data_IF_884477347056
#
_entry.id   IF_884477347056
#
_cell.length_a   1.000
_cell.length_b   1.000
_cell.length_c   1.000
_cell.angle_alpha   90.00
_cell.angle_beta   90.00
_cell.angle_gamma   90.00
#
_symmetry.space_group_name_H-M   'P 1'
#
loop_
_entity.id
_entity.type
_entity.pdbx_description
1 polymer ?
#
# COMPACT_ATOMS: atom_id res chain seq x y z
N UNK A 1 -24.38 8.99 1.44
CA UNK A 1 -23.38 8.88 2.46
C UNK A 1 -23.91 7.85 3.16
N UNK A 2 -22.53 7.61 3.96
CA UNK A 2 -22.32 6.46 4.47
C UNK A 2 -21.43 6.76 6.26
N UNK A 3 -22.57 6.61 6.92
CA UNK A 3 -21.71 7.36 8.46
C UNK A 3 -22.98 6.34 9.53
N UNK A 4 -23.30 5.39 9.23
CA UNK A 4 -23.88 4.35 10.56
C UNK A 4 -23.63 3.25 10.25
N UNK A 5 -23.35 2.03 11.17
CA UNK A 5 -22.61 0.96 11.71
C UNK A 5 -23.37 -0.01 10.25
N UNK A 6 -24.93 0.12 9.94
CA UNK A 6 -25.47 -0.96 9.61
C UNK A 6 -24.88 -0.01 7.97
N UNK A 7 -24.79 0.76 7.44
CA UNK A 7 -24.82 1.39 6.20
C UNK A 7 -23.70 0.79 5.86
N UNK A 8 -22.17 0.64 6.95
CA UNK A 8 -21.00 0.41 6.58
C UNK A 8 -21.55 -1.11 6.34
N UNK A 9 -22.25 -1.97 6.81
CA UNK A 9 -22.30 -3.39 6.56
C UNK A 9 -22.29 -3.56 5.66
N UNK A 10 -24.08 -3.20 5.11
CA UNK A 10 -24.63 -3.09 3.63
C UNK A 10 -23.65 -3.15 2.54
N UNK A 11 -23.05 -1.76 2.85
CA UNK A 11 -21.94 -1.64 1.75
C UNK A 11 -20.87 -2.48 1.54
N UNK A 12 -20.36 -3.17 2.85
CA UNK A 12 -19.08 -4.29 2.87
C UNK A 12 -19.63 -5.40 2.25
N UNK A 13 -20.56 -5.61 2.54
CA UNK A 13 -21.19 -7.09 2.28
C UNK A 13 -21.45 -7.19 0.58
N UNK A 14 -22.10 -6.17 -0.32
CA UNK A 14 -21.86 -6.11 -0.99
C UNK A 14 -20.77 -6.21 -1.86
N UNK A 15 -19.33 -5.67 -1.22
CA UNK A 15 -18.66 -5.51 -1.63
C UNK A 15 -17.90 -6.69 -2.04
N UNK A 16 -17.96 -7.25 -0.43
CA UNK A 16 -17.51 -8.93 -0.25
C UNK A 16 -17.91 -9.49 -1.30
N UNK A 17 -19.10 -9.82 -1.84
CA UNK A 17 -19.53 -10.77 -2.56
C UNK A 17 -19.11 -10.48 -4.14
N UNK A 18 -18.50 -9.52 -4.54
CA UNK A 18 -17.77 -9.27 -5.73
C UNK A 18 -16.57 -9.99 -5.57
N UNK A 19 -16.44 -10.39 -4.51
CA UNK A 19 -14.67 -11.42 -4.27
C UNK A 19 -15.36 -12.91 -4.70
N UNK A 20 -16.12 -13.38 -4.67
CA UNK A 20 -17.21 -14.90 -5.28
C UNK A 20 -17.18 -14.98 -6.38
N UNK A 21 -17.29 -13.79 -7.32
CA UNK A 21 -17.48 -13.56 -8.65
C UNK A 21 -16.13 -13.92 -9.90
N UNK A 22 -14.78 -13.59 -8.83
CA UNK A 22 -13.58 -14.22 -9.18
C UNK A 22 -13.32 -15.40 -8.39
N UNK A 23 -12.60 -16.01 -9.35
CA UNK A 23 -12.22 -17.47 -8.56
C UNK A 23 -10.35 -17.34 -8.13
N UNK A 24 -9.52 -16.47 -8.87
CA UNK A 24 -8.11 -15.97 -8.27
C UNK A 24 -7.63 -16.53 -6.79
N UNK A 25 -6.49 -16.59 -6.65
CA UNK A 25 -6.21 -17.41 -5.33
C UNK A 25 -6.32 -15.69 -4.48
N UNK A 26 -6.15 -14.87 -4.98
CA UNK A 26 -6.58 -13.14 -4.27
C UNK A 26 -7.65 -13.08 -3.64
N UNK A 27 -8.63 -13.13 -4.27
CA UNK A 27 -9.86 -12.83 -4.36
C UNK A 27 -10.57 -14.07 -3.67
N UNK A 28 -10.24 -14.94 -3.48
CA UNK A 28 -10.36 -16.28 -2.83
C UNK A 28 -10.13 -16.21 -1.15
N UNK A 29 -8.85 -15.44 -0.83
CA UNK A 29 -8.09 -15.10 -0.29
C UNK A 29 -8.96 -14.37 0.59
N UNK A 30 -9.26 -13.03 0.13
CA UNK A 30 -9.86 -11.88 0.28
C UNK A 30 -11.05 -12.00 0.83
N UNK A 31 -11.63 -12.84 0.30
CA UNK A 31 -13.12 -13.21 1.09
C UNK A 31 -12.83 -13.72 2.01
N UNK A 32 -12.41 -15.27 2.49
CA UNK A 32 -12.50 -16.05 3.33
C UNK A 32 -11.83 -15.17 4.71
N UNK A 33 -10.94 -14.31 4.37
CA UNK A 33 -10.51 -13.28 5.59
C UNK A 33 -11.58 -12.18 5.92
N UNK A 34 -12.05 -12.11 5.41
CA UNK A 34 -12.72 -11.07 5.65
C UNK A 34 -14.32 -11.11 5.83
N UNK A 35 -14.59 -12.30 5.22
CA UNK A 35 -15.75 -12.79 5.74
C UNK A 35 -16.98 -12.50 7.36
N UNK A 36 -15.59 -12.87 7.97
CA UNK A 36 -15.98 -12.50 9.40
C UNK A 36 -15.95 -11.08 10.11
N UNK A 37 -15.64 -9.98 9.34
CA UNK A 37 -15.52 -8.94 9.78
C UNK A 37 -15.76 -8.17 8.68
N UNK A 38 -16.51 -7.96 7.48
CA UNK A 38 -17.08 -7.71 5.89
C UNK A 38 -16.82 -5.61 6.67
N UNK A 39 -17.11 -5.42 7.81
CA UNK A 39 -17.12 -3.86 7.87
C UNK A 39 -15.54 -3.32 7.26
N UNK A 40 -14.76 -3.95 7.68
CA UNK A 40 -13.10 -3.57 6.87
C UNK A 40 -13.07 -3.24 5.63
N UNK A 41 -13.76 -3.48 4.87
CA UNK A 41 -13.75 -3.25 3.25
C UNK A 41 -13.71 -1.80 3.22
N UNK A 42 -14.92 -0.87 4.33
CA UNK A 42 -15.30 0.37 3.96
C UNK A 42 -14.01 0.95 5.35
N UNK A 43 -14.55 0.56 6.33
CA UNK A 43 -13.54 1.10 7.09
C UNK A 43 -12.08 1.46 6.79
N UNK A 44 -11.44 0.18 6.24
CA UNK A 44 -9.91 0.26 6.56
C UNK A 44 -9.56 0.74 4.93
N UNK A 45 -10.52 -0.01 4.32
CA UNK A 45 -10.02 -0.05 2.61
C UNK A 45 -10.71 1.01 1.71
N UNK A 46 -11.18 1.78 2.40
CA UNK A 46 -12.52 3.01 2.01
C UNK A 46 -12.35 4.19 2.48
N UNK A 47 -12.43 4.43 3.50
CA UNK A 47 -12.74 5.64 4.73
C UNK A 47 -11.79 6.53 5.30
N UNK A 48 -10.72 5.28 6.02
CA UNK A 48 -9.66 5.58 6.64
C UNK A 48 -8.70 6.16 5.40
N UNK A 49 -7.97 5.56 4.41
CA UNK A 49 -7.17 6.10 3.08
C UNK A 49 -7.77 7.48 2.78
N UNK A 50 -9.53 7.77 2.44
CA UNK A 50 -10.12 9.15 2.39
C UNK A 50 -9.56 9.72 2.90
N UNK A 51 -9.73 9.71 4.62
CA UNK A 51 -9.35 10.78 6.11
C UNK A 51 -7.67 11.11 5.22
N UNK A 52 -6.91 10.14 5.34
CA UNK A 52 -5.61 10.33 6.02
C UNK A 52 -5.30 11.29 4.49
N UNK A 53 -5.60 11.19 2.95
CA UNK A 53 -5.08 11.53 1.90
C UNK A 53 -6.08 13.07 1.79
N UNK A 54 -7.22 13.59 2.76
CA UNK A 54 -7.37 14.96 2.81
C UNK A 54 -6.56 15.11 4.18
N UNK A 55 -5.89 14.57 5.17
CA UNK A 55 -5.09 15.31 5.89
C UNK A 55 -3.77 15.48 5.23
N UNK A 56 -3.11 14.95 4.42
CA UNK A 56 -1.90 15.24 3.59
C UNK A 56 -2.24 16.63 3.20
N UNK A 57 -3.21 16.64 2.55
CA UNK A 57 -3.79 18.08 1.37
C UNK A 57 -4.06 19.13 2.63
N UNK A 58 -3.61 19.14 3.93
CA UNK A 58 -4.45 20.00 4.88
C UNK A 58 -6.03 20.24 4.91
N UNK A 59 -6.62 18.93 4.49
CA UNK A 59 -7.86 19.33 4.72
C UNK A 59 -8.50 17.96 5.41
N UNK A 60 -10.05 18.40 5.83
CA UNK A 60 -10.72 17.76 6.38
C UNK A 60 -12.08 17.07 5.46
N UNK A 61 -12.78 16.38 6.27
CA UNK A 61 -14.44 16.62 5.78
C UNK A 61 -15.44 17.59 6.52
N UNK A 62 -16.26 17.86 6.08
CA UNK A 62 -17.09 18.25 6.96
C UNK A 62 -17.93 18.34 8.09
N UNK A 63 -18.06 16.62 7.95
CA UNK A 63 -18.69 15.82 9.26
C UNK A 63 -17.48 14.97 9.46
N UNK A 64 -16.19 15.05 9.66
CA UNK A 64 -14.58 14.68 10.24
C UNK A 64 -15.26 13.97 11.50
N UNK A 65 -15.62 14.68 12.35
CA UNK A 65 -16.40 14.39 13.63
C UNK A 65 -16.77 13.12 13.91
N UNK A 66 -17.72 13.08 12.55
CA UNK A 66 -18.97 11.62 13.21
C UNK A 66 -18.21 11.02 11.98
N UNK A 67 -16.90 11.19 11.18
CA UNK A 67 -16.28 9.97 10.78
C UNK A 67 -15.37 9.38 11.32
N UNK A 68 -15.00 10.08 12.49
CA UNK A 68 -13.63 9.68 13.47
C UNK A 68 -14.31 9.27 14.77
N UNK A 69 -15.60 9.83 15.26
CA UNK A 69 -15.90 8.82 16.13
C UNK A 69 -16.70 7.33 15.45
N UNK A 70 -17.40 7.01 14.41
CA UNK A 70 -17.82 6.02 13.40
C UNK A 70 -16.46 5.16 13.35
N UNK A 71 -15.13 5.74 12.85
CA UNK A 71 -14.00 4.83 13.07
C UNK A 71 -13.22 4.41 14.27
N UNK A 72 -14.08 4.84 15.26
CA UNK A 72 -13.64 4.70 16.60
C UNK A 72 -14.61 3.71 17.56
N UNK A 73 -15.39 3.38 16.92
CA UNK A 73 -16.50 2.10 16.98
C UNK A 73 -15.60 0.73 16.81
N UNK A 74 -14.62 0.72 15.80
CA UNK A 74 -13.75 -0.50 15.37
C UNK A 74 -11.94 -0.57 15.58
N UNK A 75 -12.07 -1.52 16.36
CA UNK A 75 -10.78 -1.84 16.88
C UNK A 75 -10.22 -2.24 16.18
N UNK A 76 -9.08 -1.98 15.61
CA UNK A 76 -8.36 -2.04 14.41
C UNK A 76 -7.14 -3.34 14.89
N UNK A 77 -7.11 -3.62 16.38
CA UNK A 77 -5.82 -4.47 16.68
C UNK A 77 -6.51 -5.47 16.52
N UNK A 78 -7.85 -6.00 15.63
CA UNK A 78 -8.64 -7.60 15.38
C UNK A 78 -8.03 -7.98 13.85
N UNK A 79 -7.39 -6.88 13.00
CA UNK A 79 -7.72 -6.86 12.18
C UNK A 79 -6.00 -7.08 11.51
N UNK A 80 -5.26 -6.20 12.04
CA UNK A 80 -3.39 -6.24 12.25
C UNK A 80 -2.88 -7.31 12.89
N UNK A 81 -3.57 -8.31 14.05
CA UNK A 81 -3.20 -9.12 14.56
C UNK A 81 -3.69 -10.58 14.09
N UNK A 82 -4.49 -10.18 12.89
CA UNK A 82 -5.14 -11.75 12.43
C UNK A 82 -4.51 -12.00 11.10
N UNK A 83 -3.02 -13.30 11.30
CA UNK A 83 -2.45 -14.02 10.18
C UNK A 83 -3.07 -14.02 8.94
N UNK A 84 -4.04 -14.55 8.72
CA UNK A 84 -5.37 -14.19 7.61
C UNK A 84 -5.36 -13.23 6.93
N UNK A 85 -6.31 -12.18 8.04
CA UNK A 85 -5.85 -10.71 7.26
C UNK A 85 -4.31 -10.62 6.68
N UNK A 86 -3.32 -10.39 7.52
CA UNK A 86 -1.86 -10.33 6.80
C UNK A 86 -1.45 -10.77 5.38
N UNK A 87 -2.13 -12.17 5.51
CA UNK A 87 -1.94 -13.02 4.42
C UNK A 87 -3.00 -12.46 2.82
N UNK A 88 -3.73 -11.91 3.12
CA UNK A 88 -4.69 -10.67 1.85
C UNK A 88 -4.79 -9.22 1.78
N UNK A 89 -4.28 -8.81 3.15
CA UNK A 89 -4.28 -7.75 2.84
C UNK A 89 -3.15 -7.04 3.27
N UNK A 90 -2.14 -7.65 3.01
CA UNK A 90 -0.47 -7.02 3.75
C UNK A 90 -0.07 -5.72 3.41
N UNK A 91 -0.79 -5.37 2.18
CA UNK A 91 -0.02 -3.38 1.67
C UNK A 91 -1.31 -2.90 2.18
N UNK A 92 -2.52 -3.27 2.39
CA UNK A 92 -3.51 -2.34 2.91
C UNK A 92 -3.49 -2.04 4.52
N UNK A 93 -3.33 -3.06 4.95
CA UNK A 93 -3.09 -3.12 6.59
C UNK A 93 -1.50 -2.10 7.12
N UNK A 94 -0.69 -2.38 6.05
CA UNK A 94 0.52 -1.45 6.05
C UNK A 94 0.12 0.07 5.91
N UNK A 95 -0.24 0.45 5.18
CA UNK A 95 -0.78 1.87 5.11
C UNK A 95 -1.88 1.83 6.06
N UNK A 96 -2.83 1.19 6.60
CA UNK A 96 -4.21 1.43 7.33
C UNK A 96 -3.33 1.52 8.91
N UNK A 97 -2.39 0.86 9.52
CA UNK A 97 -1.54 1.04 10.40
C UNK A 97 -0.92 2.37 10.88
N UNK A 98 -0.41 3.04 9.42
CA UNK A 98 0.50 4.23 9.28
C UNK A 98 -0.67 5.32 9.58
N UNK A 99 -1.82 4.87 8.62
CA UNK A 99 -2.47 6.55 8.51
C UNK A 99 -3.49 6.24 10.51
N UNK A 100 -3.75 5.38 10.53
CA UNK A 100 -4.32 5.79 12.42
C UNK A 100 -3.38 6.55 12.54
N UNK A 101 -1.97 5.80 12.66
CA UNK A 101 -0.90 6.97 13.56
C UNK A 101 -0.77 8.94 12.98
N UNK A 102 -0.77 8.61 11.59
CA UNK A 102 -1.00 9.63 10.81
C UNK A 102 -2.17 10.60 11.85
N UNK A 103 -3.05 10.26 11.61
CA UNK A 103 -4.84 10.65 11.77
C UNK A 103 -4.74 10.99 13.37
N UNK A 104 -4.11 10.63 14.47
CA UNK A 104 -3.88 10.86 15.99
C UNK A 104 -5.34 9.78 16.14
N UNK A 105 -5.81 8.52 15.55
CA UNK A 105 -6.51 7.61 16.15
C UNK A 105 -5.79 6.55 16.82
N UNK A 106 -6.20 5.25 16.21
CA UNK A 106 -5.18 4.04 17.01
C UNK A 106 -3.98 3.86 16.44
N UNK A 107 -2.55 3.51 17.59
CA UNK A 107 -1.20 3.42 16.97
C UNK A 107 -0.97 1.67 16.90
N UNK A 108 -1.37 1.29 15.96
CA UNK A 108 -1.16 -0.64 15.93
C UNK A 108 0.31 -0.28 15.15
N UNK A 109 0.64 0.08 14.47
CA UNK A 109 2.08 -0.23 13.31
C UNK A 109 3.19 -1.22 14.12
N UNK A 110 3.63 -1.29 15.49
CA UNK A 110 4.28 -2.53 15.92
C UNK A 110 3.54 -3.46 16.04
N UNK A 111 2.41 -3.77 16.66
CA UNK A 111 1.64 -4.48 16.31
C UNK A 111 0.98 -5.10 15.12
N UNK A 112 1.15 -4.51 14.48
CA UNK A 112 1.28 -4.93 12.44
C UNK A 112 2.57 -5.66 12.22
N UNK A 113 3.61 -4.75 12.45
CA UNK A 113 4.87 -5.14 12.32
C UNK A 113 5.31 -6.90 12.73
N UNK A 114 5.60 -6.81 13.99
CA UNK A 114 5.21 -8.14 14.81
C UNK A 114 4.58 -9.03 13.90
N UNK A 115 3.26 -9.07 13.88
CA UNK A 115 2.65 -9.87 13.37
C UNK A 115 2.65 -10.63 11.58
N UNK A 116 3.10 -9.52 10.89
CA UNK A 116 3.29 -9.55 9.57
C UNK A 116 4.94 -10.68 9.41
N UNK A 117 5.34 -10.41 10.64
CA UNK A 117 6.75 -11.04 10.60
C UNK A 117 6.70 -12.48 11.08
N UNK A 118 6.01 -12.46 11.94
CA UNK A 118 5.44 -13.72 12.09
C UNK A 118 4.45 -14.69 11.26
N UNK A 119 3.71 -14.03 10.40
CA UNK A 119 3.08 -14.68 9.41
C UNK A 119 3.89 -14.70 7.90
N UNK A 120 4.95 -14.29 8.06
CA UNK A 120 6.14 -14.25 7.03
C UNK A 120 7.41 -14.74 7.18
N UNK A 121 7.97 -15.66 7.97
CA UNK A 121 9.11 -15.67 8.14
C UNK A 121 9.65 -16.23 7.03
N UNK A 122 11.39 -15.78 6.76
CA UNK A 122 12.21 -16.19 5.91
C UNK A 122 12.29 -17.56 5.26
N UNK A 123 12.23 -18.09 6.20
CA UNK A 123 12.47 -19.68 6.39
C UNK A 123 11.28 -20.52 5.53
N UNK A 124 10.28 -20.06 5.75
CA UNK A 124 8.97 -20.17 4.94
C UNK A 124 8.61 -19.80 2.93
N UNK A 125 9.14 -19.52 2.96
CA UNK A 125 10.13 -18.55 0.97
C UNK A 125 9.93 -19.59 0.18
N UNK A 126 10.20 -20.71 0.80
CA UNK A 126 10.15 -21.62 -0.68
C UNK A 126 8.65 -21.96 -1.02
N UNK A 127 7.88 -22.28 0.19
CA UNK A 127 6.36 -22.54 0.77
C UNK A 127 5.60 -22.08 -0.32
N UNK A 128 5.81 -20.20 0.02
CA UNK A 128 5.11 -20.06 -0.26
C UNK A 128 4.40 -19.57 -2.27
N UNK A 129 3.28 -20.01 -2.13
CA UNK A 129 3.04 -19.66 -3.92
C UNK A 129 3.31 -18.01 -4.34
N UNK A 130 3.17 -18.23 -5.93
CA UNK A 130 3.61 -16.53 -6.19
C UNK A 130 3.25 -15.32 -5.50
N UNK A 131 1.09 -15.63 -5.40
CA UNK A 131 0.96 -14.44 -4.84
C UNK A 131 1.23 -14.67 -3.43
N UNK A 132 1.18 -14.94 -2.69
CA UNK A 132 1.65 -15.14 -1.57
C UNK A 132 2.94 -14.38 -1.30
N UNK A 133 3.89 -14.68 -1.65
CA UNK A 133 5.57 -14.31 -2.14
C UNK A 133 5.50 -12.92 -2.74
N UNK A 134 4.70 -12.18 -3.36
CA UNK A 134 4.36 -11.20 -4.07
C UNK A 134 3.55 -10.13 -2.87
N UNK A 135 2.86 -10.74 -1.80
CA UNK A 135 2.46 -9.95 -0.83
C UNK A 135 3.34 -9.81 0.32
N UNK A 136 3.92 -10.45 0.49
CA UNK A 136 5.15 -10.76 1.49
C UNK A 136 5.95 -9.46 1.06
N UNK A 137 6.26 -9.57 -0.49
CA UNK A 137 6.91 -8.02 -0.95
C UNK A 137 6.20 -6.60 -0.22
N UNK A 138 5.47 -6.67 -1.12
CA UNK A 138 4.05 -5.63 -0.74
C UNK A 138 4.15 -4.99 0.54
N UNK A 139 3.73 -6.00 1.38
CA UNK A 139 3.65 -5.85 2.94
C UNK A 139 4.75 -4.84 3.25
N UNK A 140 6.18 -5.37 2.49
CA UNK A 140 7.65 -5.02 3.09
C UNK A 140 7.54 -3.66 2.42
N UNK A 141 7.27 -3.60 1.42
CA UNK A 141 7.59 -2.15 0.63
C UNK A 141 6.55 -1.29 0.92
N UNK A 142 5.33 -1.32 1.26
CA UNK A 142 4.56 -0.77 1.85
C UNK A 142 4.05 -0.40 3.54
N UNK A 143 5.36 -0.87 3.79
CA UNK A 143 5.74 -0.76 5.41
C UNK A 143 6.53 0.82 5.39
N UNK A 144 7.60 0.71 4.27
CA UNK A 144 8.44 1.88 3.86
C UNK A 144 7.76 3.00 3.82
N UNK A 145 6.94 3.29 2.61
CA UNK A 145 6.18 3.49 1.74
C UNK A 145 4.97 4.62 2.79
N UNK A 146 4.47 4.23 3.42
CA UNK A 146 3.23 4.68 4.58
C UNK A 146 3.90 5.12 5.59
N UNK A 147 5.17 4.80 5.83
CA UNK A 147 6.38 5.66 6.86
C UNK A 147 6.43 7.04 6.17
N UNK A 148 7.24 6.87 5.19
CA UNK A 148 7.39 7.90 4.37
C UNK A 148 6.50 8.74 3.90
N UNK A 149 5.05 8.40 4.27
CA UNK A 149 4.22 9.40 3.62
C UNK A 149 3.94 9.03 2.21
N UNK A 150 4.06 8.26 1.46
CA UNK A 150 3.99 8.19 0.28
C UNK A 150 5.21 8.74 -0.46
N UNK A 151 6.49 8.82 -0.16
CA UNK A 151 7.58 9.35 -0.86
C UNK A 151 7.90 11.20 -0.51
N UNK A 152 7.33 11.67 0.30
CA UNK A 152 7.49 12.88 1.02
C UNK A 152 8.40 12.50 2.12
N UNK A 153 8.72 11.71 2.80
CA UNK A 153 9.62 11.89 3.90
C UNK A 153 11.06 10.27 3.45
N UNK A 154 12.32 11.09 3.51
CA UNK A 154 13.34 10.37 3.75
C UNK A 154 13.06 8.95 5.15
N UNK A 155 13.41 7.64 4.63
CA UNK A 155 13.53 6.67 5.65
C UNK A 155 14.62 6.73 5.97
N UNK A 156 15.32 6.17 7.62
CA UNK A 156 16.20 5.73 7.47
C UNK A 156 16.24 4.60 7.70
N UNK A 157 17.21 3.64 6.91
CA UNK A 157 17.03 1.96 6.37
C UNK A 157 17.41 1.63 8.01
N UNK A 158 18.16 2.23 9.45
CA UNK A 158 18.00 1.59 10.78
C UNK A 158 16.75 1.31 11.67
N UNK A 159 15.50 1.90 10.78
CA UNK A 159 14.39 1.94 11.34
C UNK A 159 13.51 0.50 10.77
N UNK A 160 14.14 0.16 9.66
CA UNK A 160 13.39 -1.62 9.22
C UNK A 160 14.94 -2.13 8.75
N UNK A 161 16.28 -2.18 9.46
CA UNK A 161 16.66 -3.10 8.92
C UNK A 161 17.04 -4.51 8.38
N UNK A 162 15.52 -4.97 9.21
CA UNK A 162 15.31 -6.61 8.52
C UNK A 162 14.61 -6.58 6.79
N UNK A 163 14.11 -5.79 6.30
CA UNK A 163 13.38 -5.01 5.05
C UNK A 163 14.39 -5.15 4.10
N UNK A 164 15.38 -4.36 4.52
CA UNK A 164 17.03 -3.85 3.53
C UNK A 164 17.88 -4.74 3.37
N UNK A 165 17.57 -5.74 4.99
CA UNK A 165 18.53 -7.24 4.34
C UNK A 165 18.25 -8.34 4.01
N UNK A 166 16.94 -8.10 4.25
CA UNK A 166 16.21 -9.49 3.68
C UNK A 166 15.84 -9.52 1.68
N UNK A 167 16.10 -8.52 1.77
CA UNK A 167 15.86 -7.51 -0.01
C UNK A 167 17.52 -7.61 -0.24
N UNK A 168 17.97 -7.25 0.15
CA UNK A 168 19.66 -7.52 -0.72
C UNK A 168 19.77 -9.10 -0.60
N UNK A 169 19.90 -9.50 0.20
CA UNK A 169 19.89 -11.01 0.44
C UNK A 169 19.42 -11.88 -0.64
N UNK A 170 17.83 -11.50 -0.84
CA UNK A 170 17.35 -12.38 -1.66
C UNK A 170 16.87 -11.74 -3.09
N UNK A 171 17.58 -10.52 -3.51
CA UNK A 171 17.45 -9.97 -4.67
C UNK A 171 17.17 -10.87 -6.23
N UNK A 172 17.97 -11.80 -6.45
CA UNK A 172 18.28 -12.53 -7.35
C UNK A 172 16.50 -13.20 -7.49
N UNK A 173 16.45 -13.85 -6.54
CA UNK A 173 15.23 -14.69 -5.93
C UNK A 173 13.58 -13.64 -6.27
N UNK A 174 13.62 -12.44 -5.86
CA UNK A 174 13.04 -11.32 -5.99
C UNK A 174 12.91 -11.10 -7.48
N UNK A 175 14.01 -10.92 -8.31
CA UNK A 175 13.72 -10.25 -9.40
C UNK A 175 13.12 -11.69 -10.45
N UNK A 176 13.24 -12.91 -10.35
CA UNK A 176 12.79 -13.86 -10.45
C UNK A 176 11.31 -14.30 -10.26
N UNK A 177 10.78 -14.18 -9.04
CA UNK A 177 9.38 -14.51 -8.89
C UNK A 177 8.04 -13.31 -8.80
N UNK A 178 8.53 -12.50 -8.63
CA UNK A 178 8.40 -10.39 -8.35
C UNK A 178 7.21 -10.08 -9.93
N UNK A 179 6.46 -9.53 -10.14
CA UNK A 179 5.71 -8.67 -10.56
C UNK A 179 6.68 -7.34 -10.81
N UNK A 180 6.56 -7.22 -12.42
CA UNK A 180 7.24 -5.50 -12.30
C UNK A 180 7.18 -4.19 -11.43
N UNK A 181 5.69 -4.30 -11.40
CA UNK A 181 5.32 -3.24 -10.39
C UNK A 181 6.17 -3.41 -8.61
N UNK A 182 6.39 -4.99 -8.22
CA UNK A 182 7.05 -4.74 -6.97
C UNK A 182 8.12 -4.98 -7.08
N UNK A 183 9.37 -5.13 -8.33
CA UNK A 183 10.90 -4.85 -8.50
C UNK A 183 10.73 -3.62 -7.93
N UNK A 184 9.78 -2.55 -9.15
CA UNK A 184 10.37 -1.37 -8.90
C UNK A 184 9.98 -0.69 -7.50
N UNK A 185 8.85 -1.26 -7.14
CA UNK A 185 8.64 -1.18 -5.01
C UNK A 185 9.79 -1.19 -4.31
N UNK A 186 10.73 -2.35 -4.78
CA UNK A 186 12.18 -2.81 -4.08
C UNK A 186 12.87 -1.74 -4.34
N UNK A 187 13.03 -1.41 -5.54
CA UNK A 187 14.02 -0.41 -5.80
C UNK A 187 13.52 0.72 -4.81
N UNK A 188 12.48 1.09 -5.14
CA UNK A 188 12.13 2.57 -4.49
C UNK A 188 12.67 2.27 -3.60
N UNK A 189 12.50 1.32 -2.74
CA UNK A 189 12.49 1.35 -1.13
C UNK A 189 13.61 1.49 -0.70
N UNK A 190 14.80 1.47 -1.65
CA UNK A 190 16.15 1.57 -1.38
C UNK A 190 16.62 2.85 -1.65
N UNK A 191 15.82 3.91 -2.83
CA UNK A 191 16.30 5.43 -3.01
C UNK A 191 15.38 6.27 -1.78
N UNK A 192 14.30 5.78 -0.95
CA UNK A 192 13.67 6.52 0.58
C UNK A 192 14.67 6.35 1.24
N UNK A 193 15.66 5.46 1.33
CA UNK A 193 16.83 5.40 2.30
C UNK A 193 17.99 6.53 1.64
N UNK A 194 17.53 6.84 0.54
CA UNK A 194 18.99 7.68 0.17
C UNK A 194 20.11 6.55 -0.34
N UNK A 195 20.05 5.47 -0.59
CA UNK A 195 20.77 4.04 -0.72
C UNK A 195 20.89 4.13 -2.45
N UNK A 196 21.55 5.13 -3.19
CA UNK A 196 20.97 5.37 -4.87
C UNK A 196 21.94 4.49 -4.98
N UNK A 197 23.12 4.14 -5.05
CA UNK A 197 24.10 3.23 -5.15
C UNK A 197 24.73 1.74 -4.70
N UNK A 198 22.93 1.11 -4.29
CA UNK A 198 23.00 -0.16 -3.52
C UNK A 198 22.77 -0.80 -4.53
N UNK A 199 23.29 -2.51 -4.64
CA UNK A 199 23.01 -3.07 -5.76
C UNK A 199 21.74 -3.60 -6.10
N UNK A 200 20.77 -3.39 -5.33
CA UNK A 200 19.72 -3.71 -5.20
C UNK A 200 18.65 -2.56 -6.29
N UNK A 201 18.94 -1.26 -5.94
CA UNK A 201 18.48 -0.52 -7.18
C UNK A 201 19.28 -0.53 -8.60
N UNK A 202 20.19 -1.10 -9.13
CA UNK A 202 21.28 -1.24 -9.93
C UNK A 202 20.36 -2.12 -10.59
N UNK A 203 20.15 -3.70 -9.84
CA UNK A 203 19.36 -4.31 -10.47
C UNK A 203 18.06 -4.62 -10.70
N UNK A 204 17.11 -3.79 -10.03
CA UNK A 204 15.89 -3.76 -10.25
C UNK A 204 15.77 -2.46 -11.29
N UNK A 205 16.37 -1.51 -11.44
CA UNK A 205 16.48 -0.82 -12.63
C UNK A 205 16.36 -1.30 -14.05
N UNK A 206 17.78 -2.26 -14.10
CA UNK A 206 17.84 -3.15 -15.45
C UNK A 206 16.67 -4.31 -15.62
N UNK A 207 16.24 -5.21 -14.44
CA UNK A 207 15.11 -5.59 -14.19
C UNK A 207 13.78 -5.07 -15.39
N UNK A 208 13.80 -4.02 -14.92
CA UNK A 208 12.65 -2.92 -15.63
C UNK A 208 13.05 -2.84 -16.75
N UNK A 209 14.04 -2.09 -17.15
CA UNK A 209 14.43 -1.45 -18.95
C UNK A 209 14.37 -2.67 -19.86
N UNK A 210 14.98 -4.46 -19.13
CA UNK A 210 15.13 -4.92 -20.14
C UNK A 210 12.90 -5.57 -19.84
N UNK A 211 12.47 -5.22 -19.38
CA UNK A 211 10.83 -5.44 -19.74
C UNK A 211 10.05 -4.56 -20.35
N UNK A 212 10.58 -3.56 -20.92
CA UNK A 212 10.02 -2.42 -21.11
C UNK A 212 10.04 -2.65 -22.70
N UNK A 213 9.06 -2.75 -22.99
CA UNK A 213 8.88 -3.12 -24.86
C UNK A 213 9.17 -1.74 -25.94
N UNK A 214 10.15 -1.98 -26.76
CA UNK A 214 10.60 -0.78 -27.39
C UNK A 214 9.94 -0.16 -28.36
N UNK A 215 8.34 -0.81 -29.04
CA UNK A 215 7.71 -0.69 -29.94
C UNK A 215 6.52 0.04 -29.19
N UNK A 216 6.11 -0.17 -27.82
CA UNK A 216 5.42 0.73 -27.05
C UNK A 216 5.27 1.37 -26.10
N UNK A 217 6.97 1.63 -25.83
CA UNK A 217 7.14 2.38 -25.09
C UNK A 217 7.21 2.08 -23.43
N UNK A 218 6.45 0.97 -23.33
CA UNK A 218 5.95 0.86 -22.06
C UNK A 218 6.27 -0.83 -21.20
N UNK A 219 5.84 -0.79 -20.48
CA UNK A 219 6.04 -2.46 -19.74
C UNK A 219 4.94 -2.83 -19.65
N UNK A 220 4.17 -3.97 -20.77
CA UNK A 220 3.02 -4.21 -21.09
C UNK A 220 2.24 -4.97 -19.46
N UNK A 221 0.75 -5.42 -19.58
CA UNK A 221 0.12 -6.17 -18.45
C UNK A 221 0.61 -7.34 -17.75
N UNK A 222 0.13 -7.89 -17.30
CA UNK A 222 0.24 -9.32 -16.50
C UNK A 222 -0.10 -10.36 -18.01
N UNK A 223 -0.78 -9.71 -18.66
CA UNK A 223 -1.90 -10.60 -19.96
C UNK A 223 -0.99 -10.16 -21.02
N UNK A 224 -0.05 -9.46 -20.97
CA UNK A 224 0.94 -9.14 -22.51
C UNK A 224 -0.15 -7.61 -23.12
N UNK A 225 -0.91 -7.29 -22.38
CA UNK A 225 -1.72 -5.94 -22.75
C UNK A 225 -1.03 -5.13 -22.44
N UNK A 226 -1.17 -3.70 -23.76
CA UNK A 226 -0.57 -2.28 -23.68
C UNK A 226 -1.19 -1.14 -23.84
N UNK A 227 -2.25 -1.71 -22.94
CA UNK A 227 -3.29 -0.58 -22.57
C UNK A 227 -3.21 0.11 -21.36
N UNK A 228 -3.37 1.68 -21.28
CA UNK A 228 -2.79 2.26 -20.48
C UNK A 228 -3.75 2.13 -18.68
N UNK A 229 -4.92 1.70 -19.14
CA UNK A 229 -6.41 1.41 -18.13
C UNK A 229 -5.01 -0.12 -17.11
N UNK A 230 -4.87 -1.25 -17.94
CA UNK A 230 -4.01 -2.38 -17.06
C UNK A 230 -2.38 -2.26 -16.94
N UNK A 231 -2.19 -0.85 -17.20
CA UNK A 231 -0.13 -0.76 -17.18
C UNK A 231 -0.14 0.41 -16.44
N UNK A 232 -0.79 1.25 -15.94
CA UNK A 232 -0.80 2.54 -15.53
C UNK A 232 0.51 2.46 -14.58
N UNK A 233 -0.31 1.77 -13.23
CA UNK A 233 0.25 1.74 -11.66
C UNK A 233 1.91 1.06 -11.98
N UNK A 234 2.08 0.27 -13.10
CA UNK A 234 3.51 -0.64 -13.00
C UNK A 234 4.23 0.50 -14.01
N UNK A 235 3.75 0.90 -15.25
CA UNK A 235 4.68 2.11 -15.65
C UNK A 235 5.31 3.66 -14.69
N UNK A 236 3.76 4.11 -14.40
CA UNK A 236 4.33 4.87 -13.13
C UNK A 236 5.58 4.70 -12.06
N UNK A 237 5.17 3.49 -11.71
CA UNK A 237 6.31 2.88 -10.73
C UNK A 237 7.60 2.46 -11.46
N UNK A 238 7.89 2.33 -12.61
CA UNK A 238 8.99 2.10 -13.22
C UNK A 238 9.62 3.55 -13.68
N UNK A 239 8.86 4.41 -14.15
CA UNK A 239 9.22 6.19 -14.18
C UNK A 239 9.93 6.04 -12.97
N UNK A 240 9.20 6.54 -12.08
CA UNK A 240 9.51 6.59 -10.86
C UNK A 240 10.71 6.02 -10.10
N UNK A 241 11.56 4.78 -11.00
CA UNK A 241 12.59 4.12 -10.17
C UNK A 241 13.78 4.24 -10.98
N UNK A 242 13.18 4.67 -12.77
CA UNK A 242 14.34 4.72 -13.37
C UNK A 242 15.08 6.49 -13.67
N UNK A 243 13.88 7.50 -12.88
CA UNK A 243 14.03 8.88 -13.03
C UNK A 243 14.10 9.57 -11.53
N UNK A 244 14.07 8.59 -10.70
CA UNK A 244 14.07 8.96 -9.17
C UNK A 244 14.81 10.44 -9.03
N UNK A 245 14.02 11.27 -8.61
CA UNK A 245 14.61 12.88 -8.28
C UNK A 245 14.67 12.82 -6.92
N UNK A 246 13.91 12.45 -5.86
CA UNK A 246 14.38 12.24 -4.58
C UNK A 246 12.87 12.58 -3.67
N UNK A 247 13.00 12.46 -2.60
CA UNK A 247 11.30 12.58 -1.71
C UNK A 247 10.83 14.28 -2.10
N UNK A 248 9.51 14.22 -2.56
CA UNK A 248 9.11 15.15 -2.80
C UNK A 248 7.54 15.54 -1.81
N UNK A 249 7.94 17.07 -1.12
CA UNK A 249 6.74 17.09 -0.22
C UNK A 249 5.25 17.45 -0.83
N UNK A 250 4.53 17.00 -0.82
CA UNK A 250 3.11 17.54 -1.37
C UNK A 250 2.92 18.63 -1.00
N UNK A 251 2.32 19.61 -1.30
CA UNK A 251 1.96 20.78 -1.47
C UNK A 251 0.29 20.88 -0.49
N UNK A 252 0.38 21.44 0.58
CA UNK A 252 -0.66 21.46 1.41
C UNK A 252 -1.57 23.10 0.93
N UNK A 253 -2.87 23.06 1.72
CA UNK A 253 -3.17 24.08 1.54
C UNK A 253 -3.12 25.50 2.14
N UNK A 254 -1.92 25.53 3.05
CA UNK A 254 -0.95 26.18 3.67
C UNK A 254 -0.28 26.60 3.07
N UNK A 255 0.50 25.62 3.19
CA UNK A 255 1.88 25.71 1.91
C UNK A 255 1.41 26.79 0.56
N UNK A 256 0.71 25.83 -0.22
CA UNK A 256 0.18 26.67 -1.05
C UNK A 256 -1.40 26.95 -1.65
N UNK A 257 -1.88 28.11 -0.84
CA UNK A 257 -3.52 28.41 -0.98
C UNK A 257 -4.29 28.13 -2.09
N UNK A 258 -3.33 28.53 -3.15
CA UNK A 258 -4.07 28.06 -4.46
C UNK A 258 -4.15 27.15 -5.13
N UNK A 259 -4.00 25.80 -4.34
CA UNK A 259 -3.75 24.45 -4.73
C UNK A 259 -5.09 23.87 -5.82
N UNK A 260 -6.33 24.57 -5.17
CA UNK A 260 -7.41 24.21 -5.57
C UNK A 260 -8.34 25.60 -5.92
N UNK A 261 -8.60 25.76 -7.09
CA UNK A 261 -9.49 26.25 -7.82
C UNK A 261 -10.92 26.64 -6.96
N UNK A 262 -11.04 25.73 -6.23
CA UNK A 262 -12.55 25.59 -5.46
C UNK A 262 -12.52 24.20 -4.49
N UNK A 263 -13.28 24.73 -3.15
CA UNK A 263 -12.77 23.32 -2.11
C UNK A 263 -13.12 21.68 -3.09
N UNK A 264 -12.81 20.63 -3.24
CA UNK A 264 -13.44 19.73 -3.53
C UNK A 264 -14.65 19.09 -2.35
N UNK A 265 -15.72 19.13 -2.87
CA UNK A 265 -17.28 18.65 -2.57
C UNK A 265 -16.89 17.76 -1.15
N UNK A 266 -17.52 18.44 -0.20
CA UNK A 266 -17.18 18.12 1.14
C UNK A 266 -16.46 18.20 2.18
N UNK A 267 -14.87 18.85 1.28
CA UNK A 267 -13.92 18.79 1.98
C UNK A 267 -14.00 20.71 2.83
N UNK A 268 -12.87 20.65 4.01
CA UNK A 268 -12.97 22.30 3.99
C UNK A 268 -11.70 22.11 4.48
N UNK A 269 -10.56 23.84 4.51
CA UNK A 269 -9.77 23.25 5.79
C UNK A 269 -9.42 22.95 6.74
N UNK A 270 -8.13 22.14 6.97
CA UNK A 270 -8.70 21.55 8.55
C UNK A 270 -8.15 22.56 9.50
#
# INVERSE_FOLDING_TARGET
EINTPEQVILYSEKRLNAYLDDKDERSVRRYNATKSMPEYLYIGVGLLGSMARADEYGLKHVKDKQLRQLLRQYDFTKYVSNKEMVKAWAAQLANQAFWLRQLGEQDVVDLFIKTFRETYPDSEDSELTKQQYGNKLYGMTHIVFADSRYYQHKIDEQQYPWIYDYMRRNIDTILLRAKEDVIAEVGLTFLLAGLDNDPVVEKTRRALQASLDLRHGMIPSTTGDFDLEYGEHRNVLAIMLLDWQSVNVAPTLTSNPGIFLGMPYGLIAK
#
